data_IF_549714207435
#
_entry.id   IF_549714207435
#
_cell.length_a   1.000
_cell.length_b   1.000
_cell.length_c   1.000
_cell.angle_alpha   90.00
_cell.angle_beta   90.00
_cell.angle_gamma   90.00
#
_symmetry.space_group_name_H-M   'P 1'
#
loop_
_entity.id
_entity.type
_entity.pdbx_description
1 polymer ?
#
# COMPACT_ATOMS: atom_id res chain seq x y z
N UNK A 1 -7.98 7.14 -6.43
CA UNK A 1 -7.00 5.95 -6.02
C UNK A 1 -6.98 5.52 -4.06
N UNK A 2 -7.16 6.51 -3.21
CA UNK A 2 -6.93 5.56 -2.27
C UNK A 2 -5.52 4.91 -1.82
N UNK A 3 -5.88 4.08 -0.90
CA UNK A 3 -4.65 3.16 -0.60
C UNK A 3 -4.24 1.80 -1.59
N UNK A 4 -5.15 1.38 -2.62
CA UNK A 4 -5.17 0.31 -3.44
C UNK A 4 -4.33 0.96 -4.58
N UNK A 5 -4.54 2.34 -4.87
CA UNK A 5 -3.48 3.28 -5.94
C UNK A 5 -1.95 3.26 -5.69
N UNK A 6 -2.07 3.30 -4.58
CA UNK A 6 -0.67 3.22 -3.72
C UNK A 6 0.50 2.21 -4.04
N UNK A 7 -0.26 0.79 -3.88
CA UNK A 7 0.33 -0.07 -4.38
C UNK A 7 0.21 -0.82 -6.08
N UNK A 8 -0.44 -0.12 -6.30
CA UNK A 8 -0.70 -0.23 -8.00
C UNK A 8 0.31 0.51 -9.33
N UNK A 9 1.64 1.08 -7.96
CA UNK A 9 2.81 1.62 -8.63
C UNK A 9 3.79 -0.04 -8.70
N UNK A 10 3.38 -1.13 -7.64
CA UNK A 10 3.83 -2.20 -7.88
C UNK A 10 3.77 -3.14 -8.78
N UNK A 11 2.27 -2.91 -9.63
CA UNK A 11 1.61 -3.68 -10.39
C UNK A 11 2.16 -3.66 -12.26
N UNK A 12 2.73 -5.08 -12.17
CA UNK A 12 3.27 -5.34 -13.36
C UNK A 12 2.40 -5.03 -14.85
N UNK A 13 1.26 -4.10 -14.61
CA UNK A 13 -0.06 -3.27 -15.20
C UNK A 13 0.09 -2.00 -15.28
N UNK A 14 -0.35 -1.37 -16.48
CA UNK A 14 -0.61 0.05 -16.46
C UNK A 14 -2.02 -0.03 -17.57
N UNK A 15 -2.48 1.39 -17.38
CA UNK A 15 -3.23 1.73 -18.12
C UNK A 15 -2.70 3.15 -18.56
N UNK A 16 -2.62 3.25 -19.86
CA UNK A 16 -2.40 4.55 -20.40
C UNK A 16 -2.55 4.79 -22.03
N UNK A 17 -3.14 5.73 -22.18
CA UNK A 17 -3.21 6.52 -23.23
C UNK A 17 -2.54 6.13 -24.45
N UNK A 18 -2.98 5.86 -25.86
CA UNK A 18 -2.17 5.37 -26.90
C UNK A 18 -1.40 6.80 -27.57
N UNK A 19 -2.59 8.07 -27.78
CA UNK A 19 -1.99 9.48 -28.24
C UNK A 19 -2.71 10.17 -27.35
N UNK A 20 -2.25 11.14 -26.90
CA UNK A 20 -2.02 12.31 -26.04
C UNK A 20 -3.27 13.49 -26.61
N UNK A 21 -3.07 13.24 -27.88
CA UNK A 21 -3.37 14.45 -29.63
C UNK A 21 -5.06 14.32 -29.14
N UNK A 22 -5.53 13.02 -29.23
CA UNK A 22 -6.95 12.55 -29.33
C UNK A 22 -7.24 12.79 -27.60
N UNK A 23 -6.71 12.29 -27.26
CA UNK A 23 -7.59 13.10 -25.65
C UNK A 23 -7.49 14.39 -25.53
N UNK A 24 -6.80 15.38 -26.19
CA UNK A 24 -6.70 17.11 -26.04
C UNK A 24 -8.04 17.28 -27.10
N UNK A 25 -7.92 16.83 -28.11
CA UNK A 25 -8.85 16.70 -28.85
C UNK A 25 -10.54 17.05 -28.90
N UNK A 26 -10.87 16.04 -28.46
CA UNK A 26 -12.43 16.07 -27.39
C UNK A 26 -12.83 16.61 -26.47
N UNK A 27 -13.57 17.27 -26.07
CA UNK A 27 -14.64 17.72 -24.79
C UNK A 27 -14.83 16.57 -23.62
N UNK A 28 -15.91 16.01 -24.39
CA UNK A 28 -16.41 14.74 -23.67
C UNK A 28 -15.43 13.85 -23.11
N UNK A 29 -15.12 13.27 -21.81
CA UNK A 29 -14.10 12.51 -20.75
C UNK A 29 -15.26 11.49 -20.62
N UNK A 30 -16.04 10.60 -21.58
CA UNK A 30 -16.68 9.29 -20.57
C UNK A 30 -15.46 8.66 -20.23
N UNK A 31 -14.00 8.44 -20.19
CA UNK A 31 -13.28 7.63 -19.88
C UNK A 31 -13.41 8.13 -18.17
N UNK A 32 -13.83 9.24 -17.97
CA UNK A 32 -13.30 10.13 -16.13
C UNK A 32 -15.15 10.31 -15.72
N UNK A 33 -15.71 11.05 -16.75
CA UNK A 33 -16.98 11.22 -16.24
C UNK A 33 -18.11 10.13 -16.27
N UNK A 34 -17.72 9.41 -16.97
CA UNK A 34 -19.07 8.26 -17.53
C UNK A 34 -19.69 8.81 -18.50
N UNK A 35 -20.81 8.30 -18.74
CA UNK A 35 -22.08 8.19 -19.56
C UNK A 35 -23.03 6.78 -19.78
N UNK A 36 -24.04 7.39 -19.31
CA UNK A 36 -25.25 6.62 -19.05
C UNK A 36 -25.78 6.36 -20.54
N UNK A 37 -25.67 6.70 -21.68
CA UNK A 37 -26.18 6.42 -22.92
C UNK A 37 -25.10 5.81 -23.59
N UNK A 38 -25.55 4.95 -25.10
CA UNK A 38 -24.69 4.85 -25.87
C UNK A 38 -24.01 3.59 -26.24
N UNK A 39 -23.09 3.17 -26.77
CA UNK A 39 -22.39 2.32 -27.14
C UNK A 39 -21.09 2.22 -25.79
N UNK A 40 -21.03 3.38 -25.24
CA UNK A 40 -20.07 3.06 -24.33
C UNK A 40 -20.56 3.87 -23.05
N UNK A 41 -21.31 3.58 -22.69
CA UNK A 41 -22.30 3.31 -21.77
C UNK A 41 -21.12 2.62 -20.53
N UNK A 42 -21.47 3.48 -18.80
CA UNK A 42 -20.79 3.15 -17.92
C UNK A 42 -19.92 4.38 -16.94
N UNK A 43 -19.68 4.01 -15.91
CA UNK A 43 -19.54 5.08 -14.77
C UNK A 43 -18.30 6.01 -14.84
N UNK A 44 -17.37 5.85 -15.73
CA UNK A 44 -16.53 6.30 -15.96
C UNK A 44 -15.29 5.72 -14.71
N UNK A 45 -13.86 6.52 -14.84
CA UNK A 45 -12.97 6.43 -13.68
C UNK A 45 -13.53 6.66 -11.90
N UNK A 46 -14.05 5.47 -11.18
CA UNK A 46 -14.10 5.61 -9.88
C UNK A 46 -13.90 6.21 -8.65
N UNK A 47 -11.82 6.71 -9.49
CA UNK A 47 -11.11 7.20 -8.59
C UNK A 47 -11.45 8.89 -8.58
N UNK A 48 -11.94 9.20 -10.00
CA UNK A 48 -11.52 10.28 -10.31
C UNK A 48 -10.22 10.92 -11.02
N UNK A 49 -9.78 9.88 -11.62
CA UNK A 49 -8.33 9.51 -12.26
C UNK A 49 -8.01 9.68 -13.66
N UNK A 50 -7.84 11.13 -14.56
CA UNK A 50 -8.01 10.95 -15.68
C UNK A 50 -7.48 10.28 -16.35
N UNK A 51 -7.23 9.24 -17.08
CA UNK A 51 -6.52 8.69 -17.80
C UNK A 51 -5.44 9.20 -18.51
N UNK A 52 -5.57 10.09 -19.19
CA UNK A 52 -4.97 11.52 -20.37
C UNK A 52 -3.99 11.81 -19.61
N UNK A 53 -3.47 11.98 -18.19
CA UNK A 53 -3.35 12.89 -17.00
C UNK A 53 -2.29 11.90 -16.49
N UNK A 54 -2.34 10.48 -16.15
CA UNK A 54 -1.53 9.28 -16.01
C UNK A 54 -0.60 9.31 -16.52
N UNK A 55 0.74 9.57 -15.13
CA UNK A 55 1.97 9.20 -15.75
C UNK A 55 2.76 8.30 -14.45
N UNK A 56 1.69 8.03 -13.40
CA UNK A 56 1.90 6.91 -12.44
C UNK A 56 0.72 6.36 -12.13
N UNK A 57 0.93 4.99 -11.84
CA UNK A 57 -0.32 4.15 -11.09
C UNK A 57 -1.23 4.76 -9.92
N UNK A 58 -0.30 5.62 -9.46
CA UNK A 58 -0.80 6.65 -7.81
C UNK A 58 -2.26 6.18 -7.44
N UNK A 59 -2.72 6.85 -8.61
CA UNK A 59 -4.61 7.53 -8.13
C UNK A 59 -5.33 6.24 -9.65
N UNK A 60 -4.97 4.99 -10.17
CA UNK A 60 -5.34 4.31 -10.83
C UNK A 60 -5.41 2.94 -10.16
N UNK A 61 -6.72 2.66 -9.83
CA UNK A 61 -7.02 1.27 -9.29
C UNK A 61 -7.26 0.13 -10.21
N UNK A 62 -6.39 0.17 -11.47
CA UNK A 62 -6.99 -1.24 -12.24
C UNK A 62 -8.01 -1.41 -12.67
N UNK A 63 -8.88 -0.76 -12.59
CA UNK A 63 -10.70 -1.52 -12.80
C UNK A 63 -10.85 -1.55 -14.32
N UNK A 64 -10.36 -0.90 -15.00
CA UNK A 64 -10.15 -1.12 -16.61
C UNK A 64 -11.75 -0.46 -17.11
N UNK A 65 -12.52 0.19 -16.43
CA UNK A 65 -13.77 1.14 -16.52
C UNK A 65 -13.51 2.43 -17.95
N UNK A 66 -12.28 2.89 -17.79
CA UNK A 66 -11.46 3.86 -18.77
C UNK A 66 -11.57 3.07 -19.76
N UNK A 67 -11.02 1.92 -20.24
CA UNK A 67 -11.01 1.12 -20.62
C UNK A 67 -11.89 0.87 -21.92
N UNK A 68 -13.28 0.46 -21.23
CA UNK A 68 -14.08 0.24 -21.84
C UNK A 68 -15.45 1.52 -22.34
N UNK A 69 -14.94 2.39 -21.27
CA UNK A 69 -15.91 4.00 -21.74
C UNK A 69 -15.88 4.52 -22.44
N UNK A 70 -13.97 4.57 -23.08
CA UNK A 70 -13.38 5.18 -24.45
C UNK A 70 -13.78 5.31 -25.85
N UNK A 71 -14.41 6.20 -26.13
CA UNK A 71 -15.22 6.02 -27.84
C UNK A 71 -14.30 6.11 -28.41
N UNK A 72 -13.38 6.30 -28.32
CA UNK A 72 -12.02 6.36 -29.37
C UNK A 72 -10.58 5.74 -29.40
N UNK A 73 -11.43 4.50 -28.79
CA UNK A 73 -10.50 3.24 -28.44
C UNK A 73 -9.09 3.50 -28.08
N UNK A 74 -8.29 4.68 -27.17
CA UNK A 74 -7.34 5.40 -27.22
C UNK A 74 -6.44 5.01 -25.71
N UNK A 75 -6.93 3.80 -24.89
CA UNK A 75 -6.56 3.88 -24.05
C UNK A 75 -6.26 2.07 -23.69
N UNK A 76 -5.18 1.87 -23.70
CA UNK A 76 -4.45 0.76 -23.94
C UNK A 76 -4.19 -0.16 -22.56
N UNK A 77 -4.10 -0.80 -21.95
CA UNK A 77 -3.31 -1.91 -21.44
C UNK A 77 -1.85 -2.60 -21.55
N UNK A 78 -1.30 -2.13 -20.76
CA UNK A 78 0.19 -2.00 -21.11
C UNK A 78 1.42 -3.30 -20.01
N UNK A 79 1.90 -3.85 -19.87
CA UNK A 79 2.63 -4.72 -19.28
C UNK A 79 4.02 -3.97 -18.84
N UNK A 80 4.55 -3.56 -17.95
CA UNK A 80 5.85 -3.24 -17.75
C UNK A 80 6.29 -4.16 -16.60
N UNK A 81 7.41 -3.65 -16.44
CA UNK A 81 8.00 -4.01 -15.01
C UNK A 81 7.51 -4.15 -13.53
N UNK A 82 7.46 -5.03 -12.92
CA UNK A 82 7.16 -4.44 -11.19
C UNK A 82 7.75 -3.48 -11.03
N UNK A 83 6.89 -1.88 -10.58
CA UNK A 83 7.41 -1.32 -9.62
C UNK A 83 8.43 0.08 -10.37
N UNK A 84 8.16 -0.03 -11.38
CA UNK A 84 8.82 1.36 -13.05
C UNK A 84 8.30 2.35 -12.42
N UNK A 85 7.07 3.01 -11.78
CA UNK A 85 6.30 4.00 -11.24
C UNK A 85 7.20 4.40 -10.23
N UNK A 86 8.16 3.38 -9.57
CA UNK A 86 9.06 3.47 -8.02
C UNK A 86 9.99 4.73 -9.01
N UNK A 87 10.73 4.39 -10.08
CA UNK A 87 11.87 5.60 -10.34
C UNK A 87 10.85 6.50 -11.44
N UNK A 88 9.64 7.03 -11.25
CA UNK A 88 9.46 8.06 -11.62
C UNK A 88 9.02 9.30 -10.28
N UNK A 89 9.93 10.41 -10.69
CA UNK A 89 10.30 11.19 -9.61
C UNK A 89 9.51 12.12 -9.71
N UNK A 90 8.59 13.15 -10.82
CA UNK A 90 8.29 13.71 -10.69
C UNK A 90 6.52 13.68 -10.42
N UNK A 91 5.63 14.59 -9.95
CA UNK A 91 4.58 14.62 -9.66
C UNK A 91 4.11 13.72 -8.06
N UNK A 92 5.27 13.69 -7.28
CA UNK A 92 5.33 13.11 -5.81
C UNK A 92 4.61 14.09 -4.98
N UNK A 93 3.32 13.66 -4.16
CA UNK A 93 2.93 14.51 -3.37
C UNK A 93 2.86 14.42 -1.98
N UNK A 94 2.67 15.45 -1.39
CA UNK A 94 2.12 14.82 0.14
C UNK A 94 1.16 14.19 0.72
N UNK A 95 0.03 13.89 0.20
CA UNK A 95 -1.07 12.82 0.18
C UNK A 95 -0.29 11.20 -0.09
N UNK A 96 0.32 11.27 -1.15
CA UNK A 96 0.82 9.89 -1.51
C UNK A 96 2.02 9.32 -0.55
N UNK A 97 3.24 10.16 0.07
CA UNK A 97 3.78 10.59 1.23
C UNK A 97 2.82 9.69 2.75
N UNK A 98 2.08 10.19 2.83
CA UNK A 98 0.85 10.11 4.41
C UNK A 98 0.50 9.00 4.18
N UNK A 99 -0.51 8.68 2.75
CA UNK A 99 -0.95 7.09 2.66
C UNK A 99 0.23 5.97 2.65
N UNK A 100 1.12 6.28 2.51
CA UNK A 100 2.51 5.47 2.75
C UNK A 100 2.62 5.29 4.14
N UNK A 101 2.63 6.47 5.04
CA UNK A 101 2.79 6.17 6.15
C UNK A 101 1.87 5.75 7.13
N UNK A 102 0.44 6.02 6.88
CA UNK A 102 -0.48 5.52 7.42
C UNK A 102 -0.74 4.09 7.17
N UNK A 103 -0.19 3.52 5.87
CA UNK A 103 -0.24 2.21 5.67
C UNK A 103 0.75 1.24 6.22
N UNK A 104 1.91 1.94 6.55
CA UNK A 104 2.44 1.50 7.32
C UNK A 104 2.86 1.68 8.60
N UNK A 105 2.18 2.58 9.25
CA UNK A 105 1.62 2.43 10.65
C UNK A 105 0.75 1.79 10.86
N UNK A 106 -0.09 1.56 10.27
CA UNK A 106 -1.99 0.67 10.50
C UNK A 106 -1.11 -0.67 10.51
N UNK A 107 -0.08 -1.08 9.50
CA UNK A 107 0.76 -2.55 9.33
C UNK A 107 1.16 -2.81 10.97
N UNK A 108 1.65 -1.66 11.28
CA UNK A 108 2.72 -1.73 12.80
C UNK A 108 1.66 -1.97 14.13
N UNK A 109 0.81 -0.76 13.80
CA UNK A 109 -0.26 -1.09 14.67
C UNK A 109 -1.11 -2.46 14.63
N UNK A 110 -1.73 -2.36 13.23
CA UNK A 110 -2.75 -3.98 13.29
C UNK A 110 -1.41 -5.42 14.04
N UNK A 111 -0.32 -5.49 13.31
CA UNK A 111 0.55 -6.65 14.34
C UNK A 111 0.88 -6.29 15.52
N UNK A 112 0.91 -4.86 16.10
CA UNK A 112 0.76 -4.91 17.52
C UNK A 112 -0.16 -5.65 18.18
N UNK A 113 -1.69 -5.51 17.97
CA UNK A 113 -2.99 -5.57 18.45
C UNK A 113 -3.04 -6.74 18.54
N UNK A 114 -2.97 -7.67 17.49
CA UNK A 114 -3.36 -8.84 16.49
C UNK A 114 -2.11 -9.77 17.21
N UNK A 115 -0.87 -9.79 17.02
CA UNK A 115 0.09 -10.49 17.71
C UNK A 115 1.08 -10.51 18.63
N UNK A 116 0.94 -9.11 18.80
CA UNK A 116 2.05 -8.62 20.24
C UNK A 116 1.56 -9.14 20.86
N UNK A 117 2.25 -9.16 22.28
CA UNK A 117 1.90 -9.49 23.40
C UNK A 117 1.82 -8.95 24.46
N UNK A 118 0.80 -7.38 24.27
CA UNK A 118 0.07 -6.52 24.98
C UNK A 118 -1.61 -6.92 25.07
N UNK A 119 -1.87 -8.26 25.32
CA UNK A 119 -3.70 -7.90 26.02
C UNK A 119 -4.64 -7.24 26.11
N UNK A 120 -3.94 -6.06 26.49
CA UNK A 120 -4.50 -4.74 27.39
C UNK A 120 -4.49 -4.25 26.25
N UNK A 121 -3.54 -4.18 25.29
CA UNK A 121 -3.77 -3.19 24.06
C UNK A 121 -4.95 -3.92 23.06
N UNK A 122 -4.93 -5.52 22.99
CA UNK A 122 -5.94 -6.11 21.90
C UNK A 122 -7.27 -5.74 23.02
N UNK A 123 -7.50 -5.66 24.29
CA UNK A 123 -8.79 -5.46 24.71
C UNK A 123 -8.97 -3.76 24.81
N UNK A 124 -8.55 -3.53 24.66
CA UNK A 124 -8.84 -1.40 23.91
C UNK A 124 -9.23 -1.13 23.18
N UNK A 125 -8.48 -1.98 22.32
CA UNK A 125 -8.70 -2.24 20.38
C UNK A 125 -10.08 -2.57 20.03
N UNK A 126 -10.62 -3.56 20.79
CA UNK A 126 -11.86 -4.18 20.67
C UNK A 126 -13.02 -3.57 21.28
N UNK A 127 -12.79 -2.59 22.32
CA UNK A 127 -13.74 -2.15 23.62
C UNK A 127 -14.30 -0.73 23.02
N UNK A 128 -14.93 -1.14 21.38
CA UNK A 128 -15.25 0.36 21.02
C UNK A 128 -16.21 0.97 21.59
N UNK A 129 -16.04 2.51 21.92
CA UNK A 129 -16.64 3.49 22.39
C UNK A 129 -16.31 3.54 24.17
N UNK A 130 -15.73 2.96 24.29
CA UNK A 130 -14.86 2.59 26.02
C UNK A 130 -13.67 3.53 25.99
N UNK A 131 -13.54 4.14 27.24
CA UNK A 131 -12.42 5.00 27.49
C UNK A 131 -11.16 4.84 27.08
N UNK A 132 -10.80 3.09 27.53
CA UNK A 132 -9.83 2.39 26.86
C UNK A 132 -9.25 2.59 24.97
N UNK A 133 -10.27 2.22 24.74
CA UNK A 133 -10.34 1.81 23.16
C UNK A 133 -10.73 4.32 22.75
N UNK A 134 -11.25 4.81 23.54
CA UNK A 134 -10.39 6.06 22.81
C UNK A 134 -8.76 6.73 23.09
N UNK A 135 -8.30 5.80 24.14
CA UNK A 135 -6.91 6.06 24.31
C UNK A 135 -6.15 5.23 22.94
N UNK A 136 -5.91 4.05 22.83
CA UNK A 136 -6.25 3.48 21.72
C UNK A 136 -6.00 4.25 20.44
N UNK A 137 -7.09 4.90 20.36
CA UNK A 137 -7.67 5.63 18.53
C UNK A 137 -6.64 6.39 18.78
N UNK A 138 -6.57 7.59 20.00
CA UNK A 138 -5.70 8.71 19.83
C UNK A 138 -4.58 8.02 20.11
N UNK A 139 -4.18 6.95 20.40
CA UNK A 139 -2.15 6.42 20.21
C UNK A 139 -2.34 5.95 18.64
N UNK A 140 -3.31 5.68 17.94
CA UNK A 140 -3.04 5.39 16.78
C UNK A 140 -2.83 6.48 15.77
N UNK A 141 -3.89 7.49 15.81
CA UNK A 141 -3.99 8.62 15.18
C UNK A 141 -2.53 9.22 15.27
N UNK A 142 -1.86 9.55 16.43
CA UNK A 142 -0.56 9.77 17.12
C UNK A 142 0.66 9.37 16.65
N UNK A 143 0.57 8.04 16.10
CA UNK A 143 1.56 7.02 15.73
C UNK A 143 1.30 7.68 14.26
N UNK A 144 0.21 7.71 13.48
CA UNK A 144 0.05 7.51 11.76
C UNK A 144 -0.05 8.82 11.93
N UNK A 145 -0.23 9.87 12.66
CA UNK A 145 -0.14 11.06 11.66
C UNK A 145 1.12 11.99 12.10
N UNK A 146 1.64 12.00 13.42
CA UNK A 146 2.49 12.67 13.68
C UNK A 146 3.72 11.65 14.21
N UNK A 147 3.73 10.78 14.68
CA UNK A 147 5.71 10.27 15.46
C UNK A 147 6.12 9.50 13.63
N UNK A 148 5.36 9.09 12.86
CA UNK A 148 5.82 8.21 12.07
C UNK A 148 6.31 9.42 10.85
N UNK A 149 5.19 10.21 10.66
CA UNK A 149 5.30 11.32 9.65
C UNK A 149 7.01 11.89 10.27
N UNK A 150 7.29 12.40 11.94
CA UNK A 150 7.89 12.76 12.41
C UNK A 150 9.42 11.98 11.92
N UNK A 151 9.54 11.43 12.27
CA UNK A 151 10.51 10.76 12.05
C UNK A 151 10.95 10.32 10.86
N UNK A 152 9.98 10.58 9.63
CA UNK A 152 10.79 10.25 8.44
C UNK A 152 10.94 11.78 7.48
N UNK A 153 10.42 12.81 8.73
CA UNK A 153 10.73 13.99 7.70
C UNK A 153 11.91 14.32 8.80
N UNK A 154 12.18 14.19 9.97
CA UNK A 154 13.94 13.93 10.48
C UNK A 154 14.93 12.77 9.33
N UNK A 155 14.27 11.78 9.00
CA UNK A 155 15.39 10.97 8.17
C UNK A 155 15.73 11.69 7.20
N UNK A 156 14.79 12.26 6.24
CA UNK A 156 14.39 13.12 4.93
C UNK A 156 15.26 14.53 4.88
N UNK A 157 15.25 15.34 6.36
CA UNK A 157 15.91 16.47 6.55
C UNK A 157 17.33 15.87 6.85
N UNK A 158 17.53 14.77 7.56
CA UNK A 158 19.09 15.04 7.67
C UNK A 158 20.07 13.75 6.88
N UNK A 159 18.94 13.54 5.54
CA UNK A 159 19.29 13.49 4.25
C UNK A 159 19.98 14.12 3.15
N UNK A 160 19.05 15.29 3.73
CA UNK A 160 19.43 16.30 2.87
C UNK A 160 20.75 17.52 2.78
N UNK A 161 20.80 17.35 4.50
CA UNK A 161 22.04 17.72 5.18
C UNK A 161 23.10 17.02 5.00
N UNK A 162 23.14 15.60 4.62
CA UNK A 162 24.43 14.87 4.22
C UNK A 162 24.40 14.87 2.78
N UNK A 163 23.35 15.61 1.52
CA UNK A 163 23.71 16.11 0.49
C UNK A 163 23.89 17.31 0.14
N UNK A 164 24.52 17.98 1.51
CA UNK A 164 24.65 19.80 1.13
C UNK A 164 23.58 20.47 0.72
N UNK A 165 22.16 19.85 0.67
CA UNK A 165 21.15 20.74 0.52
C UNK A 165 20.29 21.31 1.27
N UNK A 166 19.86 22.37 0.83
CA UNK A 166 19.01 23.41 1.63
C UNK A 166 17.50 22.69 2.23
N UNK A 167 17.97 23.06 3.62
CA UNK A 167 16.89 22.94 4.52
C UNK A 167 15.60 23.77 4.65
N UNK A 168 15.60 24.44 3.60
CA UNK A 168 14.01 25.29 3.81
C UNK A 168 12.98 24.53 3.42
N UNK A 169 11.44 25.37 4.28
CA UNK A 169 10.39 24.69 3.75
C UNK A 169 10.04 23.55 2.49
N UNK A 170 10.05 24.67 1.55
CA UNK A 170 10.09 23.80 0.09
C UNK A 170 10.63 22.84 -0.21
N UNK A 171 11.93 23.07 0.07
CA UNK A 171 13.38 21.75 -0.10
C UNK A 171 12.74 20.96 0.92
N UNK A 172 12.54 20.69 2.09
CA UNK A 172 11.86 19.50 3.27
C UNK A 172 10.68 19.12 2.28
N UNK A 173 9.84 19.79 2.37
CA UNK A 173 8.55 19.01 2.09
C UNK A 173 8.87 18.38 0.02
N UNK A 174 9.40 18.81 -0.26
CA UNK A 174 9.91 17.77 -1.55
C UNK A 174 10.48 16.49 -1.37
N UNK A 175 11.52 16.62 -0.72
CA UNK A 175 12.91 15.72 0.07
C UNK A 175 11.31 14.50 0.61
N UNK A 176 10.43 14.69 1.42
CA UNK A 176 9.66 14.26 2.70
C UNK A 176 8.76 13.69 1.47
N UNK A 177 8.48 14.47 0.26
CA UNK A 177 7.43 13.89 -0.82
C UNK A 177 7.87 12.38 -1.72
N UNK A 178 9.49 13.02 -1.98
CA UNK A 178 9.90 11.99 -2.79
C UNK A 178 10.71 11.14 -2.26
N UNK A 179 11.06 11.13 -0.89
CA UNK A 179 11.60 9.73 -0.40
C UNK A 179 10.34 8.73 0.20
N UNK A 180 8.89 9.56 0.43
CA UNK A 180 8.20 8.04 0.57
C UNK A 180 7.80 7.37 -0.37
N UNK A 181 8.59 7.70 -1.77
CA UNK A 181 8.60 5.98 -2.44
C UNK A 181 9.30 4.72 -1.85
N UNK A 182 10.16 5.32 -1.01
CA UNK A 182 10.73 3.72 0.06
C UNK A 182 9.81 2.82 1.18
N UNK A 183 8.23 3.70 1.02
CA UNK A 183 7.60 3.08 1.95
C UNK A 183 6.78 2.37 0.81
N UNK A 184 6.69 2.54 -0.24
CA UNK A 184 5.11 1.65 -1.04
C UNK A 184 5.82 -0.01 -0.76
N UNK A 185 7.36 -0.33 -1.40
CA UNK A 185 7.62 -1.80 -0.94
C UNK A 185 7.20 -2.09 0.36
N UNK A 186 7.24 -1.48 1.24
CA UNK A 186 8.30 -1.40 2.73
C UNK A 186 6.69 -1.99 3.17
N UNK A 187 5.81 -0.70 2.95
CA UNK A 187 4.71 -1.44 3.25
C UNK A 187 3.66 -2.45 2.83
N UNK A 188 3.85 -2.91 1.22
CA UNK A 188 3.37 -3.48 0.87
C UNK A 188 3.58 -5.08 1.69
N UNK A 189 5.27 -5.00 1.42
CA UNK A 189 6.12 -6.00 2.14
C UNK A 189 5.76 -6.03 3.86
N UNK A 190 4.78 -5.20 4.65
CA UNK A 190 4.75 -5.30 6.01
C UNK A 190 3.05 -6.08 6.13
N UNK A 191 2.28 -5.49 5.26
CA UNK A 191 1.11 -5.93 5.14
C UNK A 191 0.80 -7.64 4.57
N UNK A 192 2.07 -7.51 3.69
CA UNK A 192 1.73 -9.32 3.17
C UNK A 192 2.58 -10.21 4.18
N UNK A 193 3.71 -9.63 5.03
CA UNK A 193 4.19 -10.39 5.82
C UNK A 193 3.09 -10.53 7.25
N UNK A 194 2.16 -9.65 7.27
CA UNK A 194 1.50 -9.65 8.72
C UNK A 194 0.19 -10.47 7.86
N UNK A 195 -0.38 -10.57 7.04
CA UNK A 195 -1.54 -11.47 6.50
C UNK A 195 -0.52 -12.65 6.40
N UNK A 196 0.76 -12.90 5.96
CA UNK A 196 0.71 -14.56 6.25
C UNK A 196 0.41 -15.29 7.23
N UNK A 197 0.41 -15.06 8.50
CA UNK A 197 -0.34 -15.27 9.50
C UNK A 197 -1.72 -15.78 9.54
N UNK A 198 -2.47 -15.36 9.12
CA UNK A 198 -3.48 -15.18 8.76
C UNK A 198 -3.94 -16.28 8.12
N UNK A 199 -3.54 -15.53 6.64
CA UNK A 199 -3.76 -16.62 5.54
C UNK A 199 -3.78 -18.13 5.80
N UNK A 200 -2.14 -18.61 6.25
CA UNK A 200 -1.42 -20.02 6.72
C UNK A 200 -2.80 -20.60 7.82
N UNK A 201 -2.87 -19.77 9.23
CA UNK A 201 -3.78 -20.26 9.96
C UNK A 201 -5.20 -20.40 9.62
N UNK A 202 -5.88 -19.61 8.40
CA UNK A 202 -7.09 -19.77 7.98
C UNK A 202 -7.32 -20.78 6.83
N UNK A 203 -6.25 -21.64 6.28
CA UNK A 203 -6.26 -21.90 5.11
C UNK A 203 -7.20 -23.49 5.18
N UNK A 204 -7.40 -23.90 6.72
CA UNK A 204 -7.98 -25.49 6.39
C UNK A 204 -9.66 -25.10 6.46
N UNK A 205 -10.07 -23.48 6.76
CA UNK A 205 -11.32 -23.30 6.69
C UNK A 205 -11.61 -23.30 5.18
N UNK A 206 -11.08 -23.10 4.12
CA UNK A 206 -11.05 -23.47 2.60
C UNK A 206 -12.21 -24.73 2.45
N UNK A 207 -12.19 -25.52 2.65
CA UNK A 207 -13.02 -26.97 2.35
C UNK A 207 -14.01 -27.00 3.37
N UNK A 208 -14.29 -25.90 4.56
CA UNK A 208 -15.47 -25.71 4.84
C UNK A 208 -16.47 -24.69 4.18
N UNK A 209 -15.64 -23.70 3.83
CA UNK A 209 -17.17 -22.14 3.12
C UNK A 209 -16.39 -23.00 1.70
N UNK A 210 -15.89 -23.59 1.50
CA UNK A 210 -16.54 -23.90 -0.07
C UNK A 210 -17.59 -25.18 0.01
N UNK A 211 -17.72 -26.25 0.96
CA UNK A 211 -18.55 -27.09 1.25
C UNK A 211 -20.41 -26.20 1.59
N UNK A 212 -20.03 -24.89 2.01
CA UNK A 212 -21.43 -24.40 2.91
C UNK A 212 -21.06 -22.88 2.48
N UNK A 213 -21.17 -22.35 1.50
CA UNK A 213 -20.49 -21.00 1.13
C UNK A 213 -21.80 -19.99 1.54
N UNK A 214 -23.04 -20.60 1.65
CA UNK A 214 -24.11 -19.62 2.11
C UNK A 214 -24.09 -20.19 3.97
N UNK A 215 -23.96 -21.19 4.57
CA UNK A 215 -23.65 -21.43 5.91
C UNK A 215 -25.29 -22.03 6.23
N UNK A 216 -25.75 -22.65 5.35
CA UNK A 216 -27.09 -23.38 4.88
C UNK A 216 -27.51 -24.66 5.60
N UNK A 217 -25.75 -25.41 5.92
CA UNK A 217 -25.73 -26.24 6.58
C UNK A 217 -25.30 -27.34 5.31
N UNK A 218 -24.82 -27.15 4.55
CA UNK A 218 -24.64 -28.13 3.37
C UNK A 218 -23.02 -28.25 3.09
N UNK A 219 -23.24 -30.05 2.92
CA UNK A 219 -22.17 -30.54 3.19
C UNK A 219 -21.38 -30.87 1.27
N UNK A 220 -21.09 -30.00 0.43
CA UNK A 220 -21.18 -30.00 -1.19
C UNK A 220 -19.96 -30.67 -1.65
N UNK A 221 -18.66 -30.48 -0.63
CA UNK A 221 -17.52 -31.46 -1.14
C UNK A 221 -16.92 -32.46 0.11
N UNK A 222 -18.00 -32.34 0.89
CA UNK A 222 -17.52 -33.08 2.27
C UNK A 222 -16.78 -32.58 2.88
N UNK A 223 -16.38 -31.16 2.73
CA UNK A 223 -15.53 -30.68 3.59
C UNK A 223 -15.93 -30.21 5.03
N UNK A 224 -17.11 -30.03 5.12
CA UNK A 224 -17.81 -29.72 6.94
C UNK A 224 -17.44 -30.15 7.91
N UNK A 225 -16.99 -31.62 7.96
CA UNK A 225 -15.90 -32.37 8.80
C UNK A 225 -14.53 -31.78 8.98
N UNK A 226 -14.17 -31.05 8.38
CA UNK A 226 -12.80 -30.88 8.00
C UNK A 226 -12.30 -29.88 9.07
N UNK A 227 -11.62 -30.48 10.41
CA UNK A 227 -11.18 -30.04 12.13
C UNK A 227 -10.24 -28.81 11.37
N UNK A 228 -10.65 -27.88 12.26
CA UNK A 228 -9.16 -26.55 11.91
C UNK A 228 -8.19 -27.39 12.17
N UNK A 229 -7.11 -26.83 11.56
CA UNK A 229 -5.90 -27.32 12.32
C UNK A 229 -4.76 -26.24 11.75
N UNK A 230 -3.77 -25.45 12.16
CA UNK A 230 -2.79 -24.13 11.68
C UNK A 230 -2.33 -24.77 10.58
N UNK A 231 -2.38 -24.51 9.34
CA UNK A 231 -1.50 -24.96 8.36
C UNK A 231 -0.13 -24.45 8.03
N UNK A 232 1.22 -25.07 7.92
CA UNK A 232 2.54 -24.19 7.86
C UNK A 232 2.69 -23.50 8.79
N UNK A 233 2.24 -23.29 9.99
CA UNK A 233 2.89 -22.60 11.03
C UNK A 233 4.72 -22.10 11.38
N UNK A 234 5.20 -23.45 10.99
CA UNK A 234 6.66 -23.54 11.21
C UNK A 234 7.72 -23.08 9.89
N UNK A 235 6.65 -22.73 8.67
CA UNK A 235 6.82 -22.27 7.23
C UNK A 235 6.54 -20.57 7.50
N UNK A 236 5.43 -19.99 8.52
CA UNK A 236 5.26 -18.48 8.13
C UNK A 236 6.29 -17.28 8.91
N UNK A 237 6.86 -17.87 10.27
CA UNK A 237 8.03 -17.30 10.35
C UNK A 237 9.15 -16.73 9.45
N UNK A 238 9.63 -17.23 9.12
CA UNK A 238 11.30 -17.79 7.84
C UNK A 238 10.10 -17.10 6.52
N UNK A 239 9.04 -17.15 6.46
CA UNK A 239 8.43 -16.71 5.03
C UNK A 239 8.16 -14.75 5.45
N UNK A 240 7.86 -14.81 6.84
CA UNK A 240 7.72 -13.25 7.06
C UNK A 240 8.87 -12.76 6.60
N UNK A 241 10.06 -13.39 7.57
CA UNK A 241 11.03 -12.83 6.95
C UNK A 241 11.94 -12.75 6.00
N UNK A 242 11.61 -13.08 4.93
CA UNK A 242 11.80 -13.23 3.42
C UNK A 242 11.37 -11.94 2.86
N UNK A 243 10.11 -12.04 3.22
CA UNK A 243 9.27 -10.93 2.59
C UNK A 243 9.52 -9.61 2.84
N UNK A 244 9.71 -9.36 4.30
CA UNK A 244 10.27 -8.03 5.10
C UNK A 244 11.46 -7.55 4.79
N UNK A 245 12.77 -8.47 4.49
CA UNK A 245 13.98 -8.12 3.73
C UNK A 245 13.90 -8.01 2.36
N UNK A 246 12.95 -8.43 1.71
CA UNK A 246 12.59 -7.94 0.40
C UNK A 246 12.60 -6.62 0.10
N UNK A 247 11.24 -6.42 0.96
CA UNK A 247 10.43 -5.05 1.03
C UNK A 247 11.85 -3.91 1.67
N UNK A 248 12.51 -4.36 2.63
CA UNK A 248 13.67 -3.20 3.10
C UNK A 248 14.33 -3.27 1.93
N UNK A 249 15.45 -4.04 1.66
CA UNK A 249 16.07 -3.96 0.30
C UNK A 249 15.13 -3.34 -1.11
N UNK A 250 14.06 -3.68 -1.14
CA UNK A 250 13.58 -2.65 -1.93
C UNK A 250 13.82 -1.19 -1.75
N UNK A 251 13.57 -0.88 -0.44
CA UNK A 251 12.85 0.51 -0.05
C UNK A 251 14.20 1.10 -0.08
N UNK A 252 15.10 0.36 0.36
CA UNK A 252 16.78 0.82 0.37
C UNK A 252 16.95 1.07 -1.31
N UNK A 253 17.10 0.27 -1.63
CA UNK A 253 17.46 0.75 -3.35
C UNK A 253 16.12 2.21 -3.66
N UNK A 254 15.35 1.89 -3.82
CA UNK A 254 14.62 3.37 -4.19
C UNK A 254 14.90 4.81 -3.15
N UNK A 255 15.08 4.65 -1.91
CA UNK A 255 15.74 5.57 -1.33
C UNK A 255 17.07 6.48 -1.88
N UNK A 256 18.05 5.15 -2.42
CA UNK A 256 19.33 5.49 -3.19
C UNK A 256 19.10 6.31 -4.36
N UNK A 257 18.20 5.68 -4.88
CA UNK A 257 17.62 5.98 -6.51
C UNK A 257 16.91 7.54 -6.42
N UNK A 258 16.51 7.62 -5.04
CA UNK A 258 16.17 9.15 -4.95
C UNK A 258 17.34 10.38 -4.67
N UNK A 259 17.94 9.57 -3.53
CA UNK A 259 18.59 10.55 -2.50
C UNK A 259 20.12 10.61 -3.15
N UNK A 260 20.66 9.42 -3.91
CA UNK A 260 22.17 9.46 -3.91
C UNK A 260 22.62 8.80 -3.20
N UNK A 261 23.40 7.88 -2.94
CA UNK A 261 24.37 7.48 -2.32
C UNK A 261 24.39 7.25 -0.45
N UNK A 262 25.75 8.24 -0.02
CA UNK A 262 25.31 8.24 1.59
C UNK A 262 24.24 9.25 2.16
N UNK A 263 23.33 10.21 1.11
CA UNK A 263 22.33 11.14 1.85
C UNK A 263 21.29 10.13 1.67
N UNK A 264 21.13 8.84 1.24
CA UNK A 264 20.17 7.76 1.45
C UNK A 264 20.15 6.96 2.73
N UNK A 265 21.20 7.47 3.42
CA UNK A 265 21.58 6.25 4.95
C UNK A 265 20.20 6.74 5.63
N UNK A 266 19.88 7.79 5.70
CA UNK A 266 18.83 8.52 7.12
C UNK A 266 17.53 7.77 6.86
N UNK A 267 17.15 7.61 5.58
CA UNK A 267 15.67 6.96 5.14
C UNK A 267 16.05 5.89 5.04
N UNK A 268 17.21 4.66 4.66
CA UNK A 268 17.40 3.46 4.71
C UNK A 268 16.87 3.26 6.33
N UNK A 269 17.73 3.65 7.32
CA UNK A 269 17.58 3.60 8.82
C UNK A 269 15.98 3.42 9.30
N UNK A 270 15.57 4.53 8.71
CA UNK A 270 14.19 4.17 9.38
C UNK A 270 13.12 3.33 8.71
N UNK A 271 13.36 2.69 7.35
CA UNK A 271 13.11 1.73 6.79
C UNK A 271 13.50 0.34 7.83
N UNK A 272 14.49 0.37 7.86
CA UNK A 272 15.21 -1.04 8.71
C UNK A 272 14.71 -0.63 10.46
N UNK A 273 14.77 -0.01 10.90
CA UNK A 273 13.92 0.14 11.95
C UNK A 273 12.09 0.05 12.01
N UNK A 274 11.97 0.50 10.94
CA UNK A 274 10.50 0.17 10.81
C UNK A 274 10.00 -1.58 11.02
N UNK A 275 11.00 -1.99 9.97
CA UNK A 275 11.03 -3.40 9.35
C UNK A 275 11.55 -4.40 10.87
N UNK A 276 12.49 -3.83 11.58
CA UNK A 276 12.84 -4.45 12.75
C UNK A 276 11.78 -4.34 13.81
N UNK A 277 10.86 -3.57 13.71
CA UNK A 277 10.07 -3.75 14.44
C UNK A 277 8.94 -4.36 14.42
N UNK A 278 8.86 -4.40 13.07
CA UNK A 278 8.04 -5.59 12.56
C UNK A 278 7.74 -6.78 12.34
N UNK A 279 9.11 -7.03 12.47
CA UNK A 279 9.68 -8.26 12.66
C UNK A 279 9.99 -9.46 14.12
N UNK A 280 9.90 -8.03 15.22
CA UNK A 280 9.94 -8.55 16.78
C UNK A 280 8.53 -8.68 16.58
N UNK A 281 7.46 -7.70 16.10
CA UNK A 281 6.04 -8.26 16.20
C UNK A 281 5.10 -9.17 15.49
N UNK A 282 6.21 -9.69 14.62
CA UNK A 282 5.33 -10.76 13.88
C UNK A 282 6.70 -12.29 14.31
N UNK A 283 7.31 -12.23 14.70
CA UNK A 283 7.94 -13.40 14.79
C UNK A 283 9.11 -13.73 16.60
N UNK A 284 8.90 -12.67 17.00
CA UNK A 284 9.24 -12.51 18.54
C UNK A 284 8.46 -12.67 19.33
#
# INVERSE_FOLDING_TARGET
GGFIGLYSQLAPLELRVRDTAVCASHREKTCYNGSLEGPYAGYGCPWGAFPGGLVRNTSCGLCMECLRTCPHDNIALNLRLPGADLEQRRGRGLDEAYKGLIMLGSALAYSAVMLGPWGALKAAAFAVGSLPWLGYALGFLTLVLGVLPGLFLLAAAAGQRLAGRPLDRRSLKQAFAQNAVALVPLGLAAWAAFSLAFAASSLTYIPVALSDPFGWGWDLFGGAGVGWTPLMSGAVPPLQVIVLAGGILWAARSAVDVQGGRAALPVIGFCLLAGAGLLWLLVG
#
